data_IF_432623474916
#
_entry.id   IF_432623474916
#
_cell.length_a   1.000
_cell.length_b   1.000
_cell.length_c   1.000
_cell.angle_alpha   90.00
_cell.angle_beta   90.00
_cell.angle_gamma   90.00
#
_symmetry.space_group_name_H-M   'P 1'
#
loop_
_entity.id
_entity.type
_entity.pdbx_description
1 polymer ?
#
# COMPACT_ATOMS: atom_id res chain seq x y z
N UNK A 1 -6.58 -5.32 38.95
CA UNK A 1 -7.99 -6.41 37.70
C UNK A 1 -8.06 -8.07 38.00
N UNK A 2 -9.33 -7.91 38.17
CA UNK A 2 -10.06 -8.91 38.50
C UNK A 2 -10.59 -9.33 37.12
N UNK A 3 -10.00 -10.64 36.51
CA UNK A 3 -10.35 -11.45 35.33
C UNK A 3 -11.30 -11.97 35.54
N UNK A 4 -12.69 -12.63 34.63
CA UNK A 4 -13.38 -13.02 35.18
C UNK A 4 -14.64 -13.64 33.20
N UNK A 5 -15.19 -14.78 33.41
CA UNK A 5 -16.09 -14.88 32.21
C UNK A 5 -16.80 -13.32 32.18
N UNK A 6 -17.37 -13.07 30.72
CA UNK A 6 -17.88 -12.48 29.97
C UNK A 6 -19.38 -12.95 30.89
N UNK A 7 -20.76 -11.69 31.03
CA UNK A 7 -22.07 -12.32 31.65
C UNK A 7 -22.94 -11.13 30.73
N UNK A 8 -23.97 -11.66 30.12
CA UNK A 8 -24.76 -10.51 29.34
C UNK A 8 -25.36 -9.24 29.85
N UNK A 9 -25.25 -8.91 31.36
CA UNK A 9 -24.76 -7.54 31.66
C UNK A 9 -23.70 -6.77 31.62
N UNK A 10 -22.81 -7.82 30.45
CA UNK A 10 -21.60 -6.61 30.40
C UNK A 10 -21.34 -6.08 28.97
N UNK A 11 -22.56 -6.78 28.10
CA UNK A 11 -22.91 -5.80 26.78
C UNK A 11 -22.40 -5.04 26.03
N UNK A 12 -23.44 -3.95 27.17
CA UNK A 12 -23.07 -2.15 26.81
C UNK A 12 -21.47 -1.98 27.18
N UNK A 13 -21.12 -1.99 28.35
CA UNK A 13 -19.67 -1.85 28.64
C UNK A 13 -18.72 -2.60 27.62
N UNK A 14 -18.82 -3.77 27.00
CA UNK A 14 -18.05 -4.18 26.41
C UNK A 14 -17.86 -3.54 25.11
N UNK A 15 -19.01 -3.34 24.35
CA UNK A 15 -19.19 -2.71 23.17
C UNK A 15 -18.77 -1.53 23.12
N UNK A 16 -19.12 -0.33 24.19
CA UNK A 16 -18.10 0.59 24.47
C UNK A 16 -16.81 0.63 25.08
N UNK A 17 -16.02 0.01 25.39
CA UNK A 17 -14.91 -0.43 25.44
C UNK A 17 -13.82 -0.47 23.80
N UNK A 18 -14.62 -1.62 23.01
CA UNK A 18 -14.49 -1.74 21.66
C UNK A 18 -14.16 -0.50 21.11
N UNK A 19 -15.76 0.03 20.98
CA UNK A 19 -15.56 1.51 20.48
C UNK A 19 -14.13 2.87 20.46
N UNK A 20 -14.42 2.49 22.23
CA UNK A 20 -12.88 3.50 22.70
C UNK A 20 -11.65 3.06 22.58
N UNK A 21 -11.25 2.31 22.00
CA UNK A 21 -10.25 1.13 21.83
C UNK A 21 -10.23 0.78 19.94
N UNK A 22 -11.59 1.30 18.82
CA UNK A 22 -11.13 1.21 18.20
C UNK A 22 -11.39 -0.30 17.32
N UNK A 23 -11.87 -0.85 17.91
CA UNK A 23 -11.95 -2.20 17.59
C UNK A 23 -13.06 -2.70 17.10
N UNK A 24 -14.47 -1.96 16.76
CA UNK A 24 -15.47 -2.09 16.28
C UNK A 24 -15.20 -1.49 14.67
N UNK A 25 -15.74 -2.64 13.84
CA UNK A 25 -15.70 -2.26 12.14
C UNK A 25 -17.03 -2.43 10.90
N UNK A 26 -17.47 -1.78 10.60
CA UNK A 26 -18.93 -2.28 10.08
C UNK A 26 -19.15 -3.00 9.47
N UNK A 27 -18.07 -4.31 9.33
CA UNK A 27 -18.42 -5.85 9.09
C UNK A 27 -18.40 -6.43 9.86
N UNK A 28 -18.41 -5.84 11.00
CA UNK A 28 -18.10 -6.95 12.42
C UNK A 28 -19.27 -6.18 13.23
N UNK A 29 -20.92 -7.17 13.63
CA UNK A 29 -21.36 -6.26 14.58
C UNK A 29 -20.74 -7.10 16.13
N UNK A 30 -21.12 -5.87 16.84
CA UNK A 30 -20.51 -6.79 18.12
C UNK A 30 -21.77 -7.93 18.80
N UNK A 31 -22.87 -7.58 18.00
CA UNK A 31 -23.98 -8.60 19.10
C UNK A 31 -23.96 -9.63 18.10
N UNK A 32 -24.11 -10.21 17.04
CA UNK A 32 -23.55 -11.66 16.14
C UNK A 32 -22.57 -11.55 16.68
N UNK A 33 -21.14 -11.47 17.04
CA UNK A 33 -19.95 -11.51 17.56
C UNK A 33 -20.00 -12.62 18.73
N UNK A 34 -20.44 -11.68 19.76
CA UNK A 34 -20.74 -12.14 20.80
C UNK A 34 -21.77 -13.34 21.00
N UNK A 35 -23.71 -13.49 20.30
CA UNK A 35 -24.32 -14.39 20.48
C UNK A 35 -23.83 -15.93 19.45
N UNK A 36 -22.33 -15.54 18.99
CA UNK A 36 -21.43 -16.45 18.29
C UNK A 36 -20.37 -17.40 19.22
N UNK A 37 -19.90 -16.47 19.73
CA UNK A 37 -18.93 -16.94 21.16
C UNK A 37 -19.68 -17.76 22.10
N UNK A 38 -21.37 -17.40 22.95
CA UNK A 38 -21.76 -17.93 23.67
C UNK A 38 -22.34 -19.24 23.16
N UNK A 39 -22.12 -19.66 21.67
CA UNK A 39 -22.61 -20.90 21.50
C UNK A 39 -21.48 -21.58 21.22
N UNK A 40 -20.39 -21.40 21.39
CA UNK A 40 -18.70 -22.53 21.21
C UNK A 40 -18.34 -22.44 22.74
N UNK A 41 -18.32 -23.50 22.84
CA UNK A 41 -17.77 -24.17 24.19
C UNK A 41 -16.12 -24.06 23.96
N UNK A 42 -15.74 -23.72 22.49
CA UNK A 42 -13.88 -23.59 22.02
C UNK A 42 -13.59 -22.09 21.91
N UNK A 43 -14.43 -20.54 22.04
CA UNK A 43 -13.86 -19.86 22.55
C UNK A 43 -14.83 -18.96 23.89
N UNK A 44 -14.34 -18.04 24.09
CA UNK A 44 -14.48 -17.65 25.61
C UNK A 44 -14.68 -16.04 25.43
N UNK A 45 -15.31 -15.27 25.69
CA UNK A 45 -14.87 -13.90 26.03
C UNK A 45 -14.60 -13.54 27.39
N UNK A 46 -13.49 -12.88 28.22
CA UNK A 46 -13.04 -13.06 29.41
C UNK A 46 -13.09 -10.93 29.05
N UNK A 47 -13.62 -10.64 30.43
CA UNK A 47 -13.80 -9.53 31.05
C UNK A 47 -12.71 -8.80 32.16
N UNK A 48 -12.04 -7.88 31.82
CA UNK A 48 -11.59 -7.30 33.07
C UNK A 48 -11.70 -6.26 34.13
N UNK A 49 -11.79 -6.41 35.51
CA UNK A 49 -12.69 -5.64 36.15
C UNK A 49 -11.72 -4.87 37.25
N UNK A 50 -11.51 -3.38 37.50
CA UNK A 50 -11.45 -2.68 38.76
C UNK A 50 -12.16 -2.11 39.33
N UNK A 51 -12.62 -3.11 40.72
CA UNK A 51 -14.13 -2.84 41.83
C UNK A 51 -15.34 -3.08 40.66
N UNK A 52 -16.21 -2.34 40.60
CA UNK A 52 -17.27 -2.28 39.62
C UNK A 52 -17.40 -1.98 38.12
N UNK A 53 -16.22 -1.06 37.60
CA UNK A 53 -15.93 -0.60 36.52
C UNK A 53 -15.46 -2.07 35.44
N UNK A 54 -15.78 -2.24 34.53
CA UNK A 54 -15.04 -2.86 32.92
C UNK A 54 -13.70 -1.77 32.85
N UNK A 55 -12.82 -2.33 32.56
CA UNK A 55 -11.45 -1.70 31.94
C UNK A 55 -11.03 -2.43 31.14
N UNK A 56 -11.25 -3.75 30.44
CA UNK A 56 -10.08 -4.82 29.52
C UNK A 56 -11.33 -5.80 29.64
N UNK A 57 -11.14 -6.57 28.09
CA UNK A 57 -11.57 -7.73 27.45
C UNK A 57 -10.90 -8.24 26.87
N UNK A 58 -10.73 -9.56 26.41
CA UNK A 58 -10.02 -10.07 25.15
C UNK A 58 -10.74 -11.58 25.35
N UNK A 59 -11.02 -11.66 23.35
CA UNK A 59 -11.38 -13.03 22.99
C UNK A 59 -10.50 -14.07 22.61
N UNK A 60 -10.63 -15.26 23.46
CA UNK A 60 -9.70 -16.55 23.34
C UNK A 60 -10.14 -17.69 22.67
N UNK A 61 -10.20 -18.22 21.36
CA UNK A 61 -10.63 -19.37 21.43
C UNK A 61 -9.30 -20.53 20.30
N UNK A 62 -9.86 -21.43 19.97
CA UNK A 62 -9.91 -22.50 19.55
C UNK A 62 -10.24 -23.16 18.41
N UNK A 63 -9.39 -23.89 16.93
CA UNK A 63 -9.91 -24.31 16.40
C UNK A 63 -9.25 -26.08 16.21
N UNK A 64 -8.86 -26.79 17.84
CA UNK A 64 -8.47 -27.74 18.30
C UNK A 64 -7.06 -27.95 18.40
N UNK A 65 -6.45 -27.34 16.97
CA UNK A 65 -4.85 -27.41 17.05
C UNK A 65 -4.13 -26.17 16.75
N UNK A 66 -4.87 -24.67 17.01
CA UNK A 66 -4.39 -23.28 17.39
C UNK A 66 -4.92 -22.59 18.27
N UNK A 67 -5.02 -22.22 19.31
CA UNK A 67 -5.05 -20.95 19.85
C UNK A 67 -5.00 -19.53 18.94
N UNK A 68 -6.26 -19.02 19.13
CA UNK A 68 -6.74 -17.75 18.96
C UNK A 68 -7.04 -16.80 19.43
N UNK A 69 -6.19 -15.35 19.29
CA UNK A 69 -6.47 -14.59 20.54
C UNK A 69 -7.04 -13.05 19.68
N UNK A 70 -8.58 -12.93 20.00
CA UNK A 70 -9.33 -11.58 19.11
C UNK A 70 -9.88 -10.43 20.24
N UNK A 71 -9.63 -9.16 19.88
CA UNK A 71 -10.25 -7.92 20.46
C UNK A 71 -9.65 -7.58 21.96
N UNK A 72 -8.06 -7.83 21.92
CA UNK A 72 -7.84 -7.63 22.85
C UNK A 72 -7.89 -5.95 23.46
N UNK A 73 -9.00 -5.25 24.31
CA UNK A 73 -8.91 -4.40 24.81
C UNK A 73 -8.74 -3.72 26.17
N UNK A 74 -7.81 -2.62 25.89
CA UNK A 74 -8.12 -2.11 27.91
C UNK A 74 -8.45 -0.39 27.30
N UNK A 75 -9.34 -0.11 28.33
CA UNK A 75 -9.54 1.45 28.33
C UNK A 75 -8.94 2.03 28.37
N UNK A 76 -9.03 3.35 27.57
CA UNK A 76 -7.89 4.35 27.24
C UNK A 76 -6.81 5.00 28.83
N UNK A 77 -7.57 5.32 30.02
CA UNK A 77 -7.24 5.40 31.14
C UNK A 77 -6.02 4.53 31.70
N UNK A 78 -6.64 3.10 31.37
CA UNK A 78 -6.21 2.17 32.22
C UNK A 78 -4.96 1.43 31.49
N UNK A 79 -4.70 1.91 30.44
CA UNK A 79 -3.69 1.44 29.77
C UNK A 79 -2.42 1.76 30.53
N UNK A 80 -1.10 1.19 30.55
CA UNK A 80 0.35 0.60 30.69
C UNK A 80 0.55 0.46 32.18
N UNK A 81 -0.61 0.07 33.01
CA UNK A 81 -0.27 -0.57 34.15
C UNK A 81 -0.26 -2.39 34.36
N UNK A 82 -0.15 -2.39 33.00
CA UNK A 82 -0.02 -4.45 32.79
C UNK A 82 -1.18 -4.91 33.02
N UNK A 83 -2.18 -4.64 32.55
CA UNK A 83 -3.48 -5.06 32.45
C UNK A 83 -3.79 -6.15 31.09
N UNK A 84 -3.38 -5.66 30.02
CA UNK A 84 -3.06 -6.22 28.47
C UNK A 84 -2.21 -7.46 28.84
N UNK A 85 -0.99 -7.37 29.53
CA UNK A 85 -0.20 -8.83 30.02
C UNK A 85 -1.22 -9.83 30.99
N UNK A 86 -1.86 -9.19 31.84
CA UNK A 86 -2.75 -10.09 32.64
C UNK A 86 -3.61 -10.85 31.99
N UNK A 87 -4.25 -10.36 30.91
CA UNK A 87 -5.61 -10.83 30.00
C UNK A 87 -4.79 -12.26 29.32
N UNK A 88 -3.83 -11.58 28.66
CA UNK A 88 -3.44 -12.55 27.46
C UNK A 88 -2.85 -13.61 28.65
N UNK A 89 -2.32 -13.55 29.16
CA UNK A 89 -1.51 -14.71 30.00
C UNK A 89 -2.50 -15.60 30.80
N UNK A 90 -3.83 -14.87 31.39
CA UNK A 90 -4.82 -15.65 31.58
C UNK A 90 -5.53 -16.21 30.18
N UNK A 91 -5.57 -15.95 28.89
CA UNK A 91 -6.22 -16.48 27.74
C UNK A 91 -4.95 -17.22 27.78
N UNK A 92 -3.67 -17.51 27.99
CA UNK A 92 -2.94 -18.44 27.17
C UNK A 92 -3.15 -19.65 28.63
N UNK A 93 -3.39 -19.41 29.78
CA UNK A 93 -3.80 -20.04 30.89
C UNK A 93 -4.78 -21.16 30.13
N UNK A 94 -6.39 -20.70 29.88
CA UNK A 94 -7.35 -21.09 29.41
C UNK A 94 -7.27 -21.90 27.73
N UNK A 95 -6.32 -21.49 27.16
CA UNK A 95 -5.61 -22.38 26.39
C UNK A 95 -5.01 -23.63 26.45
N UNK A 96 -4.28 -23.66 27.83
CA UNK A 96 -3.42 -24.72 28.08
C UNK A 96 -3.94 -25.49 28.80
N UNK A 97 -4.93 -25.37 29.62
CA UNK A 97 -6.21 -26.29 30.38
C UNK A 97 -6.75 -26.91 29.28
N UNK A 98 -6.72 -26.84 28.48
CA UNK A 98 -7.50 -27.79 26.95
C UNK A 98 -6.26 -28.20 25.87
N UNK A 99 -5.32 -28.32 26.40
CA UNK A 99 -3.80 -28.60 25.62
C UNK A 99 -3.88 -27.93 24.51
N UNK A 100 -4.12 -27.11 24.32
CA UNK A 100 -3.89 -25.84 23.12
C UNK A 100 -2.56 -25.10 23.26
N UNK A 101 -1.31 -25.72 22.47
CA UNK A 101 0.26 -25.75 22.75
C UNK A 101 0.76 -24.27 22.20
N UNK A 102 -0.07 -23.56 21.17
CA UNK A 102 0.89 -22.71 20.13
C UNK A 102 -0.94 -21.51 20.08
N UNK A 103 -0.52 -20.77 20.34
CA UNK A 103 -1.50 -19.40 20.37
C UNK A 103 -1.24 -18.25 19.52
N UNK A 104 -2.15 -17.65 18.75
CA UNK A 104 -1.23 -17.09 17.32
C UNK A 104 -3.06 -15.71 17.34
N UNK A 105 -2.17 -14.76 16.20
CA UNK A 105 -3.28 -13.61 16.09
C UNK A 105 -2.84 -12.86 14.99
N UNK A 106 -3.10 -12.10 14.55
CA UNK A 106 -2.98 -11.40 13.38
C UNK A 106 -3.06 -9.67 13.72
N UNK A 107 -2.21 -9.04 13.32
CA UNK A 107 -1.96 -7.57 13.21
C UNK A 107 -1.67 -7.18 11.94
N UNK A 108 -2.34 -5.67 11.98
CA UNK A 108 -2.22 -5.05 10.79
C UNK A 108 -1.01 -4.87 10.72
N UNK A 109 0.09 -4.60 9.28
CA UNK A 109 1.31 -4.20 9.54
C UNK A 109 1.68 -2.76 9.87
N UNK A 110 1.20 -1.68 9.73
CA UNK A 110 1.05 -0.30 10.53
C UNK A 110 1.22 -0.21 11.96
N UNK A 111 0.69 -1.26 12.63
CA UNK A 111 0.09 -1.31 14.19
C UNK A 111 1.70 -1.82 14.88
N UNK A 112 2.59 -1.23 14.62
CA UNK A 112 4.11 -1.63 15.21
C UNK A 112 3.90 -1.56 16.79
N UNK A 113 2.98 -0.54 17.34
CA UNK A 113 2.89 -0.24 19.12
C UNK A 113 2.50 -2.11 19.72
N UNK A 114 0.96 -2.22 18.90
CA UNK A 114 0.78 -3.85 19.26
C UNK A 114 1.82 -5.06 19.12
N UNK A 115 2.53 -4.87 18.09
CA UNK A 115 3.40 -5.88 17.61
C UNK A 115 4.40 -5.72 18.62
N UNK A 116 5.06 -4.32 18.81
CA UNK A 116 6.22 -4.40 20.21
C UNK A 116 5.56 -4.85 21.78
N UNK A 117 4.47 -4.49 21.59
CA UNK A 117 3.91 -5.06 23.17
C UNK A 117 3.75 -7.10 22.84
N UNK A 118 3.56 -7.59 21.89
CA UNK A 118 3.81 -8.89 22.46
C UNK A 118 5.10 -9.83 22.00
N UNK A 119 6.01 -9.34 21.14
CA UNK A 119 7.40 -9.37 21.24
C UNK A 119 7.85 -9.12 22.64
N UNK A 120 7.48 -7.87 23.32
CA UNK A 120 8.10 -8.13 24.60
C UNK A 120 7.13 -9.78 25.59
N UNK A 121 5.84 -9.62 25.03
CA UNK A 121 5.46 -10.80 25.98
C UNK A 121 6.18 -12.34 25.58
N UNK A 122 6.81 -12.25 24.22
CA UNK A 122 7.43 -13.86 23.80
C UNK A 122 6.77 -14.06 22.68
N UNK A 123 6.32 -13.31 22.29
CA UNK A 123 5.31 -14.13 20.64
C UNK A 123 6.69 -13.51 19.31
N UNK A 124 6.96 -14.08 18.48
CA UNK A 124 7.33 -14.54 17.56
C UNK A 124 6.47 -13.65 16.32
N UNK A 125 7.32 -13.17 15.42
CA UNK A 125 6.57 -12.71 14.10
C UNK A 125 6.97 -13.96 13.30
N UNK A 126 5.58 -14.26 12.72
CA UNK A 126 5.58 -15.50 11.74
C UNK A 126 5.80 -14.85 10.25
N UNK A 127 6.52 -14.96 9.03
CA UNK A 127 6.36 -15.29 8.15
C UNK A 127 5.68 -15.98 6.81
N UNK A 128 4.22 -15.36 7.32
CA UNK A 128 3.20 -16.13 6.63
C UNK A 128 2.14 -15.13 5.67
N UNK A 129 1.44 -15.69 4.97
CA UNK A 129 0.74 -15.12 4.71
C UNK A 129 -0.65 -15.22 4.57
N UNK A 130 -1.38 -14.39 5.05
CA UNK A 130 -2.81 -14.96 5.70
C UNK A 130 -3.93 -14.52 4.17
N UNK A 131 -4.54 -15.45 3.74
CA UNK A 131 -5.61 -15.52 2.89
C UNK A 131 -7.09 -15.48 3.23
N UNK A 132 -8.01 -14.56 2.81
CA UNK A 132 -9.09 -15.01 3.48
C UNK A 132 -10.05 -14.58 2.09
N UNK A 133 -11.54 -15.14 2.25
CA UNK A 133 -12.58 -14.95 1.63
C UNK A 133 -14.21 -15.08 2.36
N UNK A 134 -14.72 -14.16 1.88
CA UNK A 134 -15.98 -14.01 2.34
C UNK A 134 -16.75 -15.60 1.75
N UNK A 135 -17.37 -16.34 2.81
CA UNK A 135 -17.96 -17.65 2.51
C UNK A 135 -19.64 -17.52 2.65
N UNK A 136 -20.29 -15.98 2.61
CA UNK A 136 -21.86 -16.09 2.95
C UNK A 136 -21.96 -15.57 1.23
N UNK A 137 -22.11 -16.43 0.41
CA UNK A 137 -22.34 -16.44 -0.79
C UNK A 137 -23.78 -15.77 -1.24
N UNK A 138 -24.69 -15.55 -0.13
CA UNK A 138 -26.08 -14.80 -0.98
C UNK A 138 -25.54 -13.42 -0.96
N UNK A 139 -24.17 -12.63 -0.70
CA UNK A 139 -24.07 -11.45 -1.20
C UNK A 139 -22.85 -11.87 -2.39
N UNK A 140 -23.20 -11.24 -3.54
CA UNK A 140 -21.75 -10.84 -4.66
C UNK A 140 -21.16 -10.13 -3.68
N UNK A 141 -19.98 -10.78 -4.05
CA UNK A 141 -18.42 -9.85 -3.45
C UNK A 141 -18.85 -8.29 -3.42
N UNK A 142 -19.09 -7.41 -2.96
CA UNK A 142 -19.16 -5.85 -2.91
C UNK A 142 -18.19 -5.63 -4.08
N UNK A 143 -18.51 -5.61 -5.38
CA UNK A 143 -17.00 -5.31 -6.36
C UNK A 143 -16.54 -4.62 -5.87
N UNK A 144 -15.19 -4.91 -6.16
CA UNK A 144 -13.67 -4.47 -5.75
C UNK A 144 -13.50 -2.98 -6.14
N UNK A 145 -13.70 -2.04 -4.84
CA UNK A 145 -13.48 -0.50 -5.36
C UNK A 145 -13.17 0.30 -5.98
N UNK A 146 -13.50 0.69 -7.33
CA UNK A 146 -12.82 1.30 -8.42
C UNK A 146 -12.90 2.74 -8.59
N UNK A 147 -11.83 3.44 -9.11
CA UNK A 147 -11.27 4.52 -9.15
C UNK A 147 -11.30 4.76 -10.77
N UNK A 148 -12.59 5.99 -11.02
CA UNK A 148 -12.68 6.91 -12.41
C UNK A 148 -11.72 7.60 -12.99
N UNK A 149 -11.20 6.88 -13.71
CA UNK A 149 -9.57 7.72 -14.16
C UNK A 149 -9.71 8.72 -15.70
N UNK A 150 -9.43 9.58 -15.95
CA UNK A 150 -8.84 10.30 -17.58
C UNK A 150 -7.62 10.43 -17.55
N UNK A 151 -7.43 9.36 -18.83
CA UNK A 151 -6.23 9.16 -19.64
C UNK A 151 -5.80 9.87 -20.67
N UNK A 152 -4.84 10.97 -20.87
CA UNK A 152 -5.15 11.89 -21.93
C UNK A 152 -3.45 11.25 -22.58
N UNK A 153 -3.71 10.90 -24.11
CA UNK A 153 -2.68 10.58 -24.79
C UNK A 153 -2.34 11.57 -25.30
N UNK A 154 -0.87 11.92 -25.20
CA UNK A 154 -0.24 13.26 -25.96
C UNK A 154 1.06 12.21 -27.19
N UNK A 155 1.14 13.11 -27.93
CA UNK A 155 1.89 13.05 -29.52
C UNK A 155 2.76 14.21 -29.82
N UNK A 156 4.05 13.42 -30.46
CA UNK A 156 4.91 15.17 -31.10
C UNK A 156 5.19 13.91 -32.73
N UNK A 157 5.00 14.47 -33.52
CA UNK A 157 5.15 13.80 -35.03
C UNK A 157 6.53 14.43 -35.22
N UNK A 158 7.35 15.03 -34.99
CA UNK A 158 8.60 15.47 -35.28
C UNK A 158 9.32 16.01 -34.20
N UNK A 159 10.64 15.75 -34.61
CA UNK A 159 11.64 16.63 -33.16
C UNK A 159 11.62 18.31 -33.27
N UNK A 160 11.61 18.56 -31.75
CA UNK A 160 11.57 20.21 -31.47
C UNK A 160 11.95 20.85 -32.04
N UNK A 161 11.94 21.41 -32.70
CA UNK A 161 12.88 22.34 -33.20
C UNK A 161 13.35 24.20 -32.42
N UNK A 162 13.78 23.46 -31.41
CA UNK A 162 14.43 24.23 -30.07
C UNK A 162 15.65 23.84 -29.66
N UNK A 163 16.82 24.88 -29.43
CA UNK A 163 17.55 24.92 -28.46
C UNK A 163 17.75 23.76 -27.50
N UNK A 164 18.95 23.27 -27.14
CA UNK A 164 19.18 22.67 -26.30
C UNK A 164 18.72 23.16 -24.71
N UNK A 165 17.94 22.43 -23.95
CA UNK A 165 17.36 23.16 -22.74
C UNK A 165 18.77 23.09 -22.03
N UNK A 166 19.30 24.23 -21.26
CA UNK A 166 20.25 24.38 -20.26
C UNK A 166 19.89 23.34 -19.00
N UNK A 167 20.90 22.66 -18.49
CA UNK A 167 21.01 21.75 -17.20
C UNK A 167 21.38 23.09 -15.90
N UNK A 168 19.65 22.62 -14.85
CA UNK A 168 19.85 23.48 -13.82
C UNK A 168 21.29 23.53 -13.14
N UNK A 169 21.16 24.74 -12.41
CA UNK A 169 22.33 24.74 -11.62
C UNK A 169 22.56 23.48 -10.62
N UNK A 170 23.98 23.19 -10.59
CA UNK A 170 24.41 21.90 -9.30
C UNK A 170 25.23 20.76 -10.21
N UNK A 171 25.62 19.54 -9.80
CA UNK A 171 25.90 18.61 -9.75
C UNK A 171 24.72 17.36 -10.52
N UNK A 172 24.48 17.17 -11.75
CA UNK A 172 23.45 16.60 -12.45
C UNK A 172 25.00 15.78 -12.84
N UNK A 173 24.07 14.29 -13.46
CA UNK A 173 24.44 13.39 -14.29
C UNK A 173 23.09 12.57 -14.75
N UNK A 174 23.07 12.31 -15.81
CA UNK A 174 21.88 11.40 -16.70
C UNK A 174 22.79 10.41 -17.23
N UNK A 175 22.50 9.16 -16.64
CA UNK A 175 23.16 7.74 -16.88
C UNK A 175 22.27 6.85 -17.57
N UNK A 176 22.46 5.79 -18.15
CA UNK A 176 21.76 4.59 -18.66
C UNK A 176 21.93 3.79 -17.87
N UNK A 177 20.73 2.99 -17.57
CA UNK A 177 20.88 1.90 -16.40
C UNK A 177 20.74 0.77 -17.40
N UNK A 178 21.83 0.08 -17.51
CA UNK A 178 22.06 -0.85 -18.72
C UNK A 178 21.91 -2.42 -18.76
N UNK A 179 21.66 -2.62 -16.83
CA UNK A 179 21.18 -3.83 -16.21
C UNK A 179 20.61 -3.84 -15.07
N UNK A 180 19.48 -3.39 -15.66
CA UNK A 180 18.86 -2.75 -14.10
C UNK A 180 18.43 -4.48 -13.36
N UNK A 181 18.89 -4.28 -12.05
CA UNK A 181 18.29 -5.05 -10.92
C UNK A 181 17.03 -4.68 -10.62
N UNK A 182 16.58 -6.01 -10.14
CA UNK A 182 15.01 -5.99 -9.31
C UNK A 182 14.62 -4.88 -8.32
N UNK A 183 15.57 -4.86 -7.53
CA UNK A 183 15.79 -4.23 -6.28
C UNK A 183 16.15 -2.78 -6.72
N UNK A 184 17.13 -2.44 -7.72
CA UNK A 184 16.72 -0.71 -7.60
C UNK A 184 16.02 -0.45 -9.01
N UNK A 185 15.62 -0.77 -9.70
CA UNK A 185 13.97 -0.63 -10.43
C UNK A 185 12.91 -0.37 -9.43
N UNK A 186 12.72 -1.50 -8.70
CA UNK A 186 11.37 -1.46 -7.76
C UNK A 186 11.95 -0.04 -6.69
N UNK A 187 12.84 0.29 -6.26
CA UNK A 187 12.87 1.48 -5.99
C UNK A 187 12.78 2.66 -6.34
N UNK A 188 13.57 2.73 -7.91
CA UNK A 188 12.65 4.02 -8.47
C UNK A 188 11.44 4.23 -8.99
N UNK A 189 10.58 2.66 -9.31
CA UNK A 189 9.61 2.97 -9.24
C UNK A 189 8.82 3.36 -8.23
N UNK A 190 8.79 3.02 -6.79
CA UNK A 190 7.93 3.45 -6.11
C UNK A 190 8.10 4.82 -5.36
N UNK A 191 9.62 4.70 -5.54
CA UNK A 191 10.06 6.17 -4.88
C UNK A 191 9.09 7.82 -6.12
N UNK A 192 9.42 7.07 -6.78
CA UNK A 192 8.96 8.43 -8.01
C UNK A 192 7.18 8.45 -7.88
N UNK A 193 6.51 7.00 -7.83
CA UNK A 193 5.20 6.18 -8.49
C UNK A 193 4.17 6.18 -7.62
N UNK A 194 4.46 5.95 -5.91
CA UNK A 194 3.58 5.55 -5.26
C UNK A 194 2.31 6.78 -5.25
N UNK A 195 3.07 7.74 -5.19
CA UNK A 195 1.71 8.79 -4.29
C UNK A 195 1.24 9.21 -5.81
N UNK A 196 1.49 9.07 -6.96
CA UNK A 196 0.72 8.99 -8.32
C UNK A 196 0.11 7.74 -8.62
N UNK A 197 -0.26 6.67 -8.18
CA UNK A 197 -0.71 5.33 -7.77
C UNK A 197 -0.33 4.24 -9.62
N UNK A 198 0.54 4.68 -9.79
CA UNK A 198 2.00 3.69 -10.40
C UNK A 198 1.72 2.18 -9.49
N UNK A 199 1.12 1.44 -10.46
CA UNK A 199 0.77 0.06 -9.48
C UNK A 199 1.22 -1.32 -10.71
N UNK A 200 1.14 -0.61 -11.99
CA UNK A 200 0.98 -2.12 -13.07
C UNK A 200 2.16 -2.91 -12.76
N UNK A 201 3.65 -2.27 -12.80
CA UNK A 201 4.72 -2.95 -12.40
C UNK A 201 4.92 -3.58 -10.77
N UNK A 202 3.70 -3.17 -9.78
CA UNK A 202 3.71 -3.53 -8.34
C UNK A 202 3.44 -4.89 -8.52
N UNK A 203 2.43 -5.27 -9.49
CA UNK A 203 1.88 -6.30 -9.57
C UNK A 203 2.54 -7.46 -10.11
N UNK A 204 3.59 -8.01 -10.65
CA UNK A 204 4.32 -8.53 -11.43
C UNK A 204 5.17 -9.56 -10.60
N UNK A 205 5.14 -10.31 -10.78
CA UNK A 205 6.33 -11.32 -9.95
C UNK A 205 7.52 -11.30 -10.30
N UNK A 206 8.68 -11.39 -9.50
CA UNK A 206 9.86 -11.25 -9.83
C UNK A 206 10.75 -11.39 -11.24
N UNK A 207 10.37 -12.82 -11.68
CA UNK A 207 10.49 -13.66 -12.94
C UNK A 207 9.93 -12.42 -14.23
N UNK A 208 8.68 -12.18 -14.15
CA UNK A 208 7.60 -10.94 -14.50
C UNK A 208 8.40 -9.90 -15.19
N UNK A 209 8.64 -9.14 -13.91
CA UNK A 209 9.29 -8.01 -14.10
C UNK A 209 10.73 -7.80 -14.77
N UNK A 210 11.49 -8.92 -14.38
CA UNK A 210 12.84 -8.97 -14.70
C UNK A 210 12.95 -9.10 -16.39
N UNK A 211 11.55 -10.21 -16.75
CA UNK A 211 11.85 -10.39 -18.11
C UNK A 211 11.14 -8.77 -19.07
N UNK A 212 10.77 -8.74 -18.07
CA UNK A 212 10.33 -6.83 -18.55
C UNK A 212 11.58 -5.75 -18.80
N UNK A 213 12.39 -5.91 -17.50
CA UNK A 213 13.10 -4.56 -17.50
C UNK A 213 14.35 -4.91 -18.15
N UNK A 214 14.47 -6.30 -18.88
CA UNK A 214 15.72 -6.66 -19.16
C UNK A 214 15.53 -6.60 -20.84
N UNK A 215 14.18 -6.50 -21.04
CA UNK A 215 13.91 -6.17 -22.78
C UNK A 215 15.16 -5.01 -23.52
N UNK A 216 15.62 -5.47 -24.68
CA UNK A 216 16.56 -4.65 -25.66
C UNK A 216 15.89 -3.74 -26.33
N UNK A 217 14.77 -3.57 -26.26
CA UNK A 217 13.73 -2.31 -26.30
C UNK A 217 13.39 -1.47 -25.80
N UNK A 218 13.64 -1.52 -24.44
CA UNK A 218 13.23 -0.59 -22.96
C UNK A 218 14.71 -0.30 -22.90
N UNK A 219 14.49 1.21 -22.82
CA UNK A 219 16.03 2.05 -22.34
C UNK A 219 15.32 2.83 -21.11
N UNK A 220 16.66 2.60 -20.31
CA UNK A 220 16.28 3.15 -18.49
C UNK A 220 17.33 4.59 -18.47
N UNK A 221 16.57 5.67 -18.19
CA UNK A 221 17.67 6.50 -17.88
C UNK A 221 17.48 7.32 -16.27
N UNK A 222 17.95 7.44 -15.34
CA UNK A 222 18.38 7.48 -14.20
C UNK A 222 18.84 9.18 -14.33
N UNK A 223 18.61 10.18 -14.04
CA UNK A 223 18.74 12.14 -13.50
C UNK A 223 19.07 11.40 -11.87
N UNK A 224 20.49 11.99 -11.54
CA UNK A 224 21.24 12.11 -10.35
C UNK A 224 21.46 13.47 -10.19
N UNK A 225 20.85 14.38 -9.07
CA UNK A 225 21.27 15.42 -8.30
C UNK A 225 22.23 15.45 -6.92
N UNK A 226 23.54 15.68 -7.20
CA UNK A 226 24.75 15.82 -6.46
C UNK A 226 24.89 14.38 -5.62
N UNK A 227 24.75 13.24 -6.49
CA UNK A 227 25.14 11.77 -6.00
C UNK A 227 23.48 11.07 -5.96
N UNK A 228 22.54 11.82 -5.80
CA UNK A 228 21.13 11.00 -5.20
C UNK A 228 20.87 11.07 -6.95
N UNK A 229 20.16 9.38 -6.96
CA UNK A 229 18.50 9.60 -7.68
C UNK A 229 17.41 10.53 -7.66
N UNK A 230 17.50 11.04 -8.91
CA UNK A 230 16.63 12.44 -8.68
C UNK A 230 14.75 12.13 -9.60
N UNK A 231 15.14 11.29 -10.31
CA UNK A 231 14.21 10.82 -11.23
C UNK A 231 14.53 9.86 -12.13
N UNK A 232 13.74 9.27 -13.08
CA UNK A 232 13.97 8.51 -13.97
C UNK A 232 13.03 8.13 -14.96
N UNK A 233 13.16 7.57 -16.43
CA UNK A 233 12.37 8.23 -17.27
C UNK A 233 12.68 6.57 -18.11
N UNK A 234 11.71 5.73 -18.32
CA UNK A 234 11.75 4.29 -19.40
C UNK A 234 11.05 5.02 -20.55
N UNK A 235 11.99 4.47 -21.85
CA UNK A 235 11.41 4.98 -23.20
C UNK A 235 11.52 3.72 -24.08
N UNK A 236 10.52 3.51 -24.58
CA UNK A 236 10.08 2.09 -24.92
C UNK A 236 9.77 2.24 -26.68
N UNK A 237 10.50 1.12 -27.02
CA UNK A 237 10.95 1.22 -28.39
C UNK A 237 10.24 0.12 -29.25
N UNK A 238 9.33 -0.97 -28.76
CA UNK A 238 9.02 -2.20 -29.03
C UNK A 238 8.01 -1.48 -30.27
N UNK A 239 7.41 -0.99 -30.75
CA UNK A 239 6.20 -0.14 -31.04
C UNK A 239 6.94 0.17 -33.01
N UNK A 240 8.44 0.08 -33.08
CA UNK A 240 9.04 0.68 -33.73
C UNK A 240 8.05 0.97 -35.29
N UNK A 241 8.12 2.11 -35.77
CA UNK A 241 8.79 3.26 -35.93
C UNK A 241 8.28 3.83 -34.68
N UNK A 242 7.72 4.35 -33.58
CA UNK A 242 7.08 4.73 -32.55
C UNK A 242 8.00 4.41 -31.64
N UNK A 243 8.28 5.44 -30.56
CA UNK A 243 8.81 5.53 -29.42
C UNK A 243 7.88 5.77 -28.36
N UNK A 244 7.67 5.08 -27.18
CA UNK A 244 6.51 5.77 -25.80
C UNK A 244 7.54 5.96 -24.86
N UNK A 245 7.27 7.04 -23.33
CA UNK A 245 7.65 7.42 -22.77
C UNK A 245 6.49 6.49 -21.89
N UNK A 246 6.79 5.00 -21.55
CA UNK A 246 6.20 4.46 -20.33
C UNK A 246 6.12 5.04 -18.82
N UNK A 247 7.30 5.58 -18.48
CA UNK A 247 6.82 6.31 -17.07
C UNK A 247 7.87 7.25 -17.26
N UNK A 248 7.79 8.24 -16.69
CA UNK A 248 8.68 9.23 -16.52
C UNK A 248 8.42 10.30 -15.15
N UNK A 249 9.12 10.53 -14.11
CA UNK A 249 8.99 11.68 -13.03
C UNK A 249 10.29 11.67 -12.17
N UNK A 250 9.79 12.63 -11.65
CA UNK A 250 11.11 12.73 -10.23
C UNK A 250 10.70 12.01 -8.57
N UNK A 251 11.53 12.27 -8.42
CA UNK A 251 11.31 11.49 -6.65
C UNK A 251 10.44 12.98 -6.33
N UNK A 252 9.60 12.60 -4.90
CA UNK A 252 9.11 13.87 -4.42
C UNK A 252 9.85 15.11 -4.16
N UNK A 253 10.99 14.99 -3.44
CA UNK A 253 11.69 16.24 -2.68
C UNK A 253 12.56 16.57 -3.85
N UNK A 254 12.76 16.56 -5.33
CA UNK A 254 13.44 16.96 -6.45
C UNK A 254 12.23 17.99 -6.65
N UNK A 255 11.09 17.89 -7.00
CA UNK A 255 9.93 18.21 -7.67
C UNK A 255 9.93 19.81 -7.13
N UNK A 256 9.45 20.66 -8.19
CA UNK A 256 8.87 21.74 -8.34
C UNK A 256 10.67 23.14 -7.95
N UNK A 257 11.68 22.06 -8.29
CA UNK A 257 13.35 22.73 -8.21
C UNK A 257 13.81 22.76 -9.97
N UNK A 258 12.96 23.26 -10.98
CA UNK A 258 13.42 23.41 -12.77
C UNK A 258 13.54 21.75 -13.21
N UNK A 259 14.05 20.90 -12.83
CA UNK A 259 14.69 19.40 -13.19
C UNK A 259 13.68 18.87 -13.83
N UNK A 260 12.52 18.55 -13.86
CA UNK A 260 11.35 18.25 -14.45
C UNK A 260 11.51 18.44 -15.93
N UNK A 261 11.62 19.85 -16.08
CA UNK A 261 11.31 20.46 -17.68
C UNK A 261 12.75 19.85 -18.36
N UNK A 262 13.41 20.12 -17.55
CA UNK A 262 14.88 20.02 -17.91
C UNK A 262 15.08 18.56 -18.08
N UNK A 263 14.93 17.70 -17.31
CA UNK A 263 14.84 16.02 -17.47
C UNK A 263 13.69 15.87 -18.44
N UNK A 264 12.06 15.91 -18.86
CA UNK A 264 11.68 15.57 -19.81
C UNK A 264 12.49 15.85 -21.08
N UNK A 265 12.57 17.53 -20.89
CA UNK A 265 13.16 17.97 -22.72
C UNK A 265 14.71 17.00 -23.17
N UNK A 266 15.30 16.42 -22.14
CA UNK A 266 16.63 16.09 -22.19
C UNK A 266 15.87 14.36 -23.00
N UNK A 267 15.16 13.44 -22.05
CA UNK A 267 13.93 12.26 -22.54
C UNK A 267 13.54 12.36 -24.08
N UNK A 268 13.10 13.57 -24.38
CA UNK A 268 12.55 13.67 -25.80
C UNK A 268 13.82 13.71 -26.61
N UNK A 269 14.90 15.13 -26.14
CA UNK A 269 15.81 14.99 -27.28
C UNK A 269 16.77 13.25 -27.50
N UNK A 270 16.30 13.09 -26.52
CA UNK A 270 17.27 10.95 -26.46
C UNK A 270 16.43 10.23 -27.16
N UNK A 271 15.07 10.09 -27.34
CA UNK A 271 13.90 9.30 -28.00
C UNK A 271 13.88 9.85 -29.77
N UNK A 272 14.20 11.01 -29.93
CA UNK A 272 14.57 11.70 -30.94
C UNK A 272 16.00 11.12 -31.89
N UNK A 273 16.57 10.79 -30.48
CA UNK A 273 17.58 10.22 -31.61
C UNK A 273 18.04 8.57 -32.39
N UNK A 274 16.56 8.29 -31.72
CA UNK A 274 16.88 6.69 -32.32
C UNK A 274 15.86 7.12 -33.98
N UNK A 275 15.47 8.50 -34.17
CA UNK A 275 14.99 8.54 -35.49
C UNK A 275 13.80 8.37 -35.42
N UNK A 276 12.69 8.02 -34.49
CA UNK A 276 11.13 7.30 -34.67
C UNK A 276 10.35 8.41 -35.54
N UNK A 277 9.43 7.69 -35.93
CA UNK A 277 8.25 8.88 -36.57
C UNK A 277 7.44 9.78 -36.16
N UNK A 278 7.43 8.48 -34.48
CA UNK A 278 6.49 9.21 -33.58
C UNK A 278 6.77 8.79 -32.35
N UNK A 279 6.65 9.91 -31.06
CA UNK A 279 6.66 9.54 -30.41
C UNK A 279 5.74 9.88 -29.08
N UNK A 280 5.77 9.21 -28.25
CA UNK A 280 4.32 9.39 -27.52
C UNK A 280 4.07 9.16 -25.90
N UNK A 281 3.30 9.89 -25.19
CA UNK A 281 3.65 9.87 -23.73
C UNK A 281 1.78 9.76 -23.40
N UNK A 282 1.60 8.87 -22.23
CA UNK A 282 -0.03 9.30 -21.66
C UNK A 282 0.36 9.82 -20.50
N UNK A 283 -0.78 10.63 -19.63
CA UNK A 283 -0.99 11.26 -18.32
C UNK A 283 -2.14 10.75 -17.63
N UNK A 284 -2.30 10.55 -16.76
CA UNK A 284 -3.51 9.68 -16.35
C UNK A 284 -3.75 10.97 -15.05
N UNK A 285 -5.24 11.38 -14.26
CA UNK A 285 -5.90 12.01 -13.73
C UNK A 285 -4.86 12.10 -12.53
N UNK A 286 -4.82 10.99 -12.06
CA UNK A 286 -3.93 10.57 -11.03
C UNK A 286 -2.45 10.90 -11.06
N UNK A 287 -1.93 11.31 -11.86
CA UNK A 287 -0.32 11.78 -12.13
C UNK A 287 -0.80 12.79 -11.80
N UNK A 288 0.84 13.86 -11.00
CA UNK A 288 0.90 15.34 -11.02
C UNK A 288 0.37 16.17 -11.91
N UNK A 289 -0.79 16.97 -11.65
CA UNK A 289 -1.47 18.13 -11.50
C UNK A 289 -0.60 18.78 -13.02
N UNK A 290 0.63 18.74 -12.72
CA UNK A 290 1.45 19.54 -13.60
C UNK A 290 2.06 18.70 -14.67
N UNK A 291 1.93 17.46 -14.91
CA UNK A 291 2.41 16.71 -15.78
C UNK A 291 2.20 17.10 -17.45
N UNK A 292 0.85 16.83 -17.32
CA UNK A 292 0.06 17.06 -18.81
C UNK A 292 0.46 18.50 -19.72
N UNK A 293 0.78 19.33 -18.75
CA UNK A 293 1.44 20.98 -18.85
C UNK A 293 2.67 20.72 -18.98
N UNK A 294 3.19 19.92 -18.47
CA UNK A 294 5.16 19.92 -18.87
C UNK A 294 4.75 19.27 -20.11
N UNK A 295 4.58 18.19 -20.45
CA UNK A 295 4.33 17.33 -21.68
C UNK A 295 4.10 18.27 -22.69
N UNK A 296 2.82 19.39 -22.83
CA UNK A 296 2.47 20.31 -23.66
C UNK A 296 3.85 20.78 -24.14
N UNK A 297 4.57 21.54 -22.62
CA UNK A 297 5.78 22.86 -22.75
C UNK A 297 6.76 21.81 -23.48
N UNK A 298 6.71 20.69 -23.73
CA UNK A 298 8.02 19.88 -24.17
C UNK A 298 7.56 20.18 -25.73
N UNK A 299 6.31 20.30 -26.34
CA UNK A 299 5.96 19.80 -27.63
C UNK A 299 5.14 18.79 -27.76
N UNK A 300 4.49 18.27 -26.90
CA UNK A 300 3.63 17.01 -27.26
C UNK A 300 2.04 17.55 -26.97
N UNK A 301 1.45 17.24 -28.00
CA UNK A 301 -0.14 17.74 -28.56
C UNK A 301 -0.99 16.52 -28.17
N UNK A 302 -1.88 16.49 -27.36
CA UNK A 302 -3.47 15.96 -26.65
C UNK A 302 -3.87 15.23 -28.16
N UNK A 303 -3.71 13.90 -28.45
CA UNK A 303 -4.81 12.93 -29.65
C UNK A 303 -6.04 12.40 -29.25
N UNK A 304 -5.90 11.68 -28.14
CA UNK A 304 -6.77 10.96 -27.30
C UNK A 304 -7.39 11.22 -26.19
N UNK A 305 -8.14 10.57 -25.90
CA UNK A 305 -8.82 10.61 -24.47
C UNK A 305 -9.69 10.09 -24.00
N UNK A 306 -9.53 8.73 -23.26
CA UNK A 306 -10.26 7.80 -22.60
C UNK A 306 -10.81 8.03 -21.43
N UNK A 307 -12.05 7.67 -20.63
CA UNK A 307 -12.27 7.42 -19.82
C UNK A 307 -12.31 5.99 -19.06
N UNK A 308 -11.89 5.09 -17.98
CA UNK A 308 -11.57 4.39 -17.66
C UNK A 308 -12.12 4.19 -15.77
N UNK A 309 -13.34 3.24 -15.98
CA UNK A 309 -12.89 2.18 -14.14
C UNK A 309 -11.90 1.62 -14.06
N UNK A 310 -10.71 1.80 -13.09
CA UNK A 310 -9.69 1.20 -12.83
C UNK A 310 -10.14 0.47 -11.37
N UNK A 311 -9.62 -0.83 -10.96
CA UNK A 311 -9.99 -1.37 -9.84
C UNK A 311 -8.74 -0.71 -8.44
N UNK A 312 -9.30 -0.15 -7.45
CA UNK A 312 -8.59 0.39 -6.89
C UNK A 312 -7.78 -0.15 -6.07
N UNK A 313 -6.24 0.30 -6.72
CA UNK A 313 -4.90 -0.95 -6.57
C UNK A 313 -4.52 -0.50 -4.98
N UNK A 314 -5.59 -0.12 -4.31
CA UNK A 314 -4.97 0.12 -2.57
C UNK A 314 -6.00 -0.94 -1.93
N UNK A 315 -7.36 -1.53 -2.72
CA UNK A 315 -7.74 -2.52 -2.49
C UNK A 315 -7.12 -3.59 -2.73
N UNK A 316 -6.09 -4.22 -3.54
CA UNK A 316 -5.31 -4.65 -3.95
C UNK A 316 -4.15 -4.76 -3.03
N UNK A 317 -3.69 -3.97 -1.96
CA UNK A 317 -2.77 -3.81 -1.30
C UNK A 317 -1.29 -4.08 -2.05
N UNK A 318 -1.60 -3.35 -3.80
CA UNK A 318 -0.61 -2.69 -4.45
C UNK A 318 0.27 -1.46 -4.11
N UNK A 319 -0.67 -0.88 -3.44
CA UNK A 319 -0.63 1.12 -2.71
C UNK A 319 -0.99 1.01 -1.21
N UNK A 320 -0.02 1.64 -0.45
CA UNK A 320 -0.68 1.62 0.57
C UNK A 320 -1.68 2.80 0.97
N UNK A 321 -2.92 2.21 1.61
CA UNK A 321 -4.02 2.62 2.26
C UNK A 321 -4.21 4.46 2.62
N UNK A 322 -3.07 4.56 2.97
CA UNK A 322 -2.78 6.10 3.07
C UNK A 322 -2.52 7.28 2.08
N UNK A 323 -2.38 6.34 1.05
CA UNK A 323 -2.29 7.38 -0.34
C UNK A 323 -3.29 8.13 -1.00
N UNK A 324 -3.89 9.37 -1.09
CA UNK A 324 -4.97 9.59 -1.28
C UNK A 324 -4.83 10.73 -2.97
N UNK A 325 -5.47 9.92 -3.72
CA UNK A 325 -6.18 10.23 -4.92
C UNK A 325 -6.38 12.04 -5.12
N UNK A 326 -5.40 12.51 -5.76
CA UNK A 326 -5.15 13.83 -5.47
C UNK A 326 -7.20 14.21 -6.33
N UNK A 327 -7.83 15.19 -5.35
CA UNK A 327 -8.82 15.62 -6.28
C UNK A 327 -8.32 16.99 -7.35
N UNK A 328 -8.94 16.45 -8.57
CA UNK A 328 -9.03 17.72 -9.63
C UNK A 328 -9.54 18.63 -9.29
#
# INVERSE_FOLDING_TARGET
>A
MKIEPYADSDFDAVVALWDACGLNVAYNDPASDIARLRRDDNAALLVGREGDKLIGSIIIGHDGHRGWIYRLAIAPDHRRHGHARALVRHAEGWLKERNIRKSQFMIRDSNEAVKNFYVRLGYEVQPRIVMSRWVDTEQDDPPAPTLDVVITHLEMLGAPKRPTVPAPPGRLALLKLEKPTIEFYRYLYDSVGEQWFWWERRQLSADKLHAVITQPTLDFYVLYVGGEPAGYVELNRQATPEINIDYFGLMPHFTGRGYGGYFLNWAVDQAWSHEPKRLTVASCSLDDPRGLRTYQKAGFVPYQQERKSIIDPRALGLIPGTVQPRRT
#
